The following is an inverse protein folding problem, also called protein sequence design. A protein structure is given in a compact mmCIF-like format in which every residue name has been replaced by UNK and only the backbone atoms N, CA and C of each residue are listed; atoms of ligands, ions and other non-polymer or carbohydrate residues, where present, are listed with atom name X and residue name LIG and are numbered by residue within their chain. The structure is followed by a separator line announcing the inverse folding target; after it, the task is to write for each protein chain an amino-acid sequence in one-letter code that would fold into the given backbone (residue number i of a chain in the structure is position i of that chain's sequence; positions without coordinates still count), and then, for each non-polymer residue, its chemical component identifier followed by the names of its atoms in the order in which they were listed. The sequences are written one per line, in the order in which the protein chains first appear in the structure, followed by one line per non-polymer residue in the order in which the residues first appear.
data_IF_219578231145
#
_entry.id   IF_219578231145
#
_cell.length_a   1.000
_cell.length_b   1.000
_cell.length_c   1.000
_cell.angle_alpha   90.00
_cell.angle_beta   90.00
_cell.angle_gamma   90.00
#
_symmetry.space_group_name_H-M   'P 1'
#
loop_
_entity.id
_entity.type
_entity.pdbx_description
1 polymer ?
#
# COMPACT_ATOMS: atom_id res chain seq x y z
N UNK A 1 -19.06 -21.07 13.31
CA UNK A 1 -18.35 -22.43 12.77
C UNK A 1 -16.73 -22.10 12.98
N UNK A 2 -16.10 -23.12 12.56
CA UNK A 2 -14.54 -22.97 13.40
C UNK A 2 -14.22 -23.50 12.23
N UNK A 3 -12.99 -22.91 11.42
CA UNK A 3 -12.36 -23.44 10.70
C UNK A 3 -10.57 -23.02 10.95
N UNK A 4 -9.99 -24.26 9.96
CA UNK A 4 -8.20 -24.11 10.39
C UNK A 4 -7.98 -24.15 9.32
N UNK A 5 -6.28 -23.51 8.82
CA UNK A 5 -5.63 -23.65 7.43
C UNK A 5 -4.25 -24.07 8.03
N UNK A 6 -3.25 -24.92 7.52
CA UNK A 6 -1.97 -24.78 7.90
C UNK A 6 -1.83 -24.59 5.98
N UNK A 7 -0.45 -24.51 5.50
CA UNK A 7 0.06 -23.93 4.65
C UNK A 7 1.91 -23.53 4.60
N UNK A 8 2.40 -24.93 3.72
CA UNK A 8 3.60 -24.33 3.73
C UNK A 8 4.35 -24.19 2.34
N UNK A 9 5.47 -23.18 2.19
CA UNK A 9 5.44 -22.89 1.45
C UNK A 9 7.32 -22.89 1.23
N UNK A 10 7.88 -23.19 0.26
CA UNK A 10 9.33 -23.33 -0.23
C UNK A 10 9.53 -21.99 -1.09
N UNK A 11 10.65 -21.50 -1.01
CA UNK A 11 10.62 -20.13 -1.95
C UNK A 11 12.56 -20.30 -2.05
N UNK A 12 12.56 -20.53 -3.40
CA UNK A 12 14.38 -20.27 -3.54
C UNK A 12 14.39 -18.77 -4.96
N UNK A 13 15.47 -18.44 -3.87
CA UNK A 13 15.96 -16.56 -4.65
C UNK A 13 17.23 -17.15 -5.59
N UNK A 14 17.15 -17.13 -6.84
CA UNK A 14 18.68 -17.27 -7.30
C UNK A 14 18.55 -16.36 -8.28
N UNK A 15 19.89 -15.43 -7.88
CA UNK A 15 20.57 -14.64 -8.95
C UNK A 15 21.66 -14.85 -9.93
N UNK A 16 21.55 -15.33 -11.41
CA UNK A 16 22.60 -14.55 -11.78
C UNK A 16 23.12 -14.38 -11.77
N UNK A 17 24.67 -15.11 -12.26
CA UNK A 17 26.11 -14.63 -11.98
C UNK A 17 26.62 -13.06 -12.43
N UNK A 18 26.97 -11.75 -11.20
CA UNK A 18 27.78 -10.66 -11.59
C UNK A 18 28.63 -10.88 -10.79
N UNK A 19 29.29 -9.74 -11.07
CA UNK A 19 30.59 -8.83 -10.47
C UNK A 19 29.67 -8.20 -8.93
N UNK A 20 30.91 -8.32 -7.96
CA UNK A 20 30.31 -7.37 -7.00
C UNK A 20 30.36 -5.82 -7.28
N UNK A 21 29.67 -5.09 -7.09
CA UNK A 21 29.85 -3.71 -7.01
C UNK A 21 30.94 -2.89 -5.76
N UNK A 22 31.39 -1.63 -5.32
CA UNK A 22 31.80 -0.87 -4.43
C UNK A 22 30.97 -1.41 -3.17
N UNK A 23 30.04 -1.20 -3.40
CA UNK A 23 29.05 -1.28 -2.31
C UNK A 23 29.30 -2.79 -1.82
N UNK A 24 29.44 -3.45 -1.93
CA UNK A 24 29.57 -4.95 -1.27
C UNK A 24 30.80 -4.82 -0.57
N UNK A 25 32.25 -4.13 -0.87
CA UNK A 25 32.81 -4.32 0.04
C UNK A 25 32.49 -3.28 1.17
N UNK A 26 31.86 -2.45 0.83
CA UNK A 26 31.51 -1.32 1.83
C UNK A 26 30.69 -2.11 3.08
N UNK A 27 29.46 -2.39 2.64
CA UNK A 27 28.56 -3.43 3.55
C UNK A 27 29.12 -4.70 4.44
N UNK A 28 30.56 -4.97 4.28
CA UNK A 28 31.09 -6.02 4.55
C UNK A 28 30.50 -7.41 4.08
N UNK A 29 29.93 -7.61 2.78
CA UNK A 29 29.32 -9.07 2.47
C UNK A 29 30.93 -10.05 2.19
N UNK A 30 31.81 -9.74 2.09
CA UNK A 30 32.82 -10.53 2.17
C UNK A 30 32.89 -11.59 3.52
N UNK A 31 32.50 -11.46 4.48
CA UNK A 31 32.64 -11.73 5.22
C UNK A 31 31.16 -12.87 5.67
N UNK A 32 30.02 -12.36 5.45
CA UNK A 32 28.76 -12.54 5.55
C UNK A 32 28.54 -13.64 4.56
N UNK A 33 29.26 -13.52 3.69
CA UNK A 33 28.71 -14.18 2.45
C UNK A 33 29.93 -14.57 1.44
N UNK A 34 30.93 -15.24 1.80
CA UNK A 34 32.12 -15.91 1.60
C UNK A 34 31.85 -17.69 0.62
N UNK A 35 30.54 -17.96 1.07
CA UNK A 35 30.17 -19.23 0.50
C UNK A 35 29.53 -18.64 -1.31
N UNK A 36 29.04 -17.64 -1.41
CA UNK A 36 28.35 -17.48 -2.60
C UNK A 36 29.48 -16.74 -3.57
N UNK A 37 30.74 -16.28 -3.10
CA UNK A 37 31.99 -16.39 -4.19
C UNK A 37 32.19 -17.49 -4.72
N UNK A 38 31.95 -17.42 -6.46
CA UNK A 38 32.13 -18.05 -6.94
C UNK A 38 33.89 -18.15 -7.52
N UNK A 39 34.75 -17.13 -8.27
CA UNK A 39 35.84 -16.46 -8.36
C UNK A 39 36.23 -15.42 -7.62
N UNK A 40 37.41 -15.28 -7.21
CA UNK A 40 37.98 -13.75 -6.78
C UNK A 40 39.13 -13.51 -7.92
N UNK A 41 39.39 -12.58 -8.59
CA UNK A 41 39.97 -11.81 -9.60
C UNK A 41 40.90 -10.65 -9.29
N UNK A 42 40.82 -10.58 -7.81
CA UNK A 42 41.94 -9.63 -6.52
C UNK A 42 41.27 -8.47 -7.02
N UNK A 43 40.68 -7.93 -8.13
CA UNK A 43 40.03 -6.28 -8.00
C UNK A 43 38.51 -6.36 -8.24
N UNK A 44 37.78 -7.96 -8.64
CA UNK A 44 36.27 -7.71 -8.42
C UNK A 44 36.22 -9.06 -8.11
N UNK A 45 34.85 -9.69 -7.07
CA UNK A 45 34.55 -10.97 -6.91
C UNK A 45 33.52 -11.24 -7.73
N UNK A 46 33.85 -12.61 -8.42
CA UNK A 46 32.50 -13.00 -9.37
C UNK A 46 31.17 -13.54 -8.19
N UNK A 47 29.88 -13.83 -8.18
CA UNK A 47 29.59 -13.98 -6.90
C UNK A 47 27.76 -14.46 -7.73
N UNK A 48 27.34 -15.75 -6.89
CA UNK A 48 26.27 -16.29 -7.38
C UNK A 48 24.93 -16.23 -5.74
N UNK A 49 24.26 -15.39 -5.70
CA UNK A 49 23.41 -15.91 -4.33
C UNK A 49 22.26 -16.58 -5.02
N UNK A 50 22.20 -17.19 -3.83
CA UNK A 50 20.88 -18.27 -3.61
C UNK A 50 20.28 -18.33 -2.27
N UNK A 51 19.32 -18.02 -2.01
CA UNK A 51 18.39 -18.55 -0.72
C UNK A 51 17.36 -19.14 -0.93
N UNK A 52 17.23 -19.84 0.20
CA UNK A 52 15.97 -20.60 0.70
C UNK A 52 15.12 -20.06 1.33
N UNK A 53 13.87 -20.05 1.72
CA UNK A 53 12.94 -19.78 2.56
C UNK A 53 11.67 -20.62 2.69
N UNK A 54 12.21 -21.14 3.73
CA UNK A 54 11.13 -22.02 4.66
C UNK A 54 10.15 -21.66 5.08
N UNK A 55 8.79 -21.57 4.94
CA UNK A 55 7.84 -20.85 5.32
C UNK A 55 6.19 -21.61 5.78
N UNK A 56 5.92 -21.82 6.91
CA UNK A 56 4.44 -22.43 7.70
C UNK A 56 3.83 -21.08 7.84
N UNK A 57 2.52 -21.12 7.36
CA UNK A 57 1.62 -20.09 7.74
C UNK A 57 0.11 -21.17 7.93
N UNK A 58 -0.71 -20.23 9.71
CA UNK A 58 -1.46 -21.04 9.79
C UNK A 58 -2.74 -19.64 9.83
N UNK A 59 -3.99 -20.31 9.78
CA UNK A 59 -4.86 -19.51 10.23
C UNK A 59 -5.88 -20.16 11.00
N UNK A 60 -6.72 -19.18 11.35
CA UNK A 60 -7.72 -19.61 12.39
C UNK A 60 -9.41 -18.60 12.46
N UNK A 61 -9.92 -19.45 11.94
CA UNK A 61 -11.27 -18.35 11.88
C UNK A 61 -12.20 -19.07 13.28
N UNK A 62 -13.25 -18.08 13.66
CA UNK A 62 -14.56 -18.26 14.81
C UNK A 62 -15.04 -17.63 14.35
N UNK A 63 -16.62 -17.90 13.17
CA UNK A 63 -17.74 -16.95 13.27
C UNK A 63 -18.85 -17.48 14.58
N UNK A 64 -19.16 -16.80 14.59
CA UNK A 64 -20.52 -16.62 15.98
C UNK A 64 -21.94 -15.70 15.71
N UNK A 65 -23.33 -16.33 15.33
CA UNK A 65 -24.03 -15.88 14.77
C UNK A 65 -25.04 -15.52 15.86
N UNK A 66 -25.11 -14.06 16.49
CA UNK A 66 -25.79 -13.21 17.17
C UNK A 66 -27.29 -13.20 17.05
N UNK A 67 -27.96 -13.85 15.78
CA UNK A 67 -29.26 -13.97 15.51
C UNK A 67 -29.58 -12.28 14.83
N UNK A 68 -30.55 -12.08 14.65
CA UNK A 68 -31.13 -11.02 14.31
C UNK A 68 -30.29 -9.88 12.86
N UNK A 69 -29.47 -10.85 12.20
CA UNK A 69 -28.89 -10.27 11.00
C UNK A 69 -27.45 -9.74 11.47
N UNK A 70 -27.37 -10.57 12.52
CA UNK A 70 -25.90 -10.34 13.27
C UNK A 70 -24.73 -11.06 13.34
N UNK A 71 -23.50 -10.99 13.05
CA UNK A 71 -22.77 -11.73 13.44
C UNK A 71 -21.11 -11.36 14.09
N UNK A 72 -20.15 -12.21 14.40
CA UNK A 72 -18.85 -11.70 14.58
C UNK A 72 -18.28 -12.81 14.14
N UNK A 73 -17.07 -12.31 13.68
CA UNK A 73 -15.75 -13.38 13.48
C UNK A 73 -14.73 -12.63 14.04
N UNK A 74 -13.93 -13.78 14.38
CA UNK A 74 -12.56 -13.64 15.14
C UNK A 74 -11.73 -14.69 14.15
N UNK A 75 -10.48 -13.85 13.62
CA UNK A 75 -9.53 -14.24 13.31
C UNK A 75 -7.79 -14.22 13.73
N UNK A 76 -7.49 -15.09 13.37
CA UNK A 76 -5.98 -15.20 13.87
C UNK A 76 -5.13 -15.97 12.83
N UNK A 77 -4.17 -15.29 12.15
CA UNK A 77 -3.33 -15.98 11.53
C UNK A 77 -2.10 -15.80 11.81
N UNK A 78 -1.07 -16.66 11.59
CA UNK A 78 0.09 -16.57 11.39
C UNK A 78 0.72 -16.87 9.81
N UNK A 79 1.26 -15.81 9.30
CA UNK A 79 1.83 -15.89 8.04
C UNK A 79 3.16 -15.65 7.75
N UNK A 80 3.77 -15.80 6.84
CA UNK A 80 5.10 -15.67 6.34
C UNK A 80 5.50 -14.89 4.75
N UNK A 81 6.07 -14.39 5.08
CA UNK A 81 6.77 -14.14 3.43
C UNK A 81 8.15 -13.62 2.82
N UNK A 82 8.70 -14.52 2.18
CA UNK A 82 9.94 -14.26 1.60
C UNK A 82 10.21 -13.05 1.45
N UNK A 83 12.04 -12.55 1.45
CA UNK A 83 11.79 -11.33 0.72
C UNK A 83 11.69 -11.18 -0.98
N UNK A 84 11.66 -10.38 -1.59
CA UNK A 84 11.47 -10.18 -3.24
C UNK A 84 13.17 -10.38 -3.60
N UNK A 85 12.90 -10.05 -5.00
CA UNK A 85 14.76 -9.80 -5.41
C UNK A 85 14.98 -8.13 -5.64
N UNK A 86 14.20 -7.24 -5.45
CA UNK A 86 14.77 -6.19 -5.24
C UNK A 86 15.09 -5.74 -3.42
N UNK A 87 14.26 -6.41 -2.63
CA UNK A 87 14.66 -6.24 -1.23
C UNK A 87 16.20 -6.75 -1.20
N UNK A 88 16.54 -7.80 -1.83
CA UNK A 88 17.33 -8.18 -1.31
C UNK A 88 19.07 -8.46 -2.63
N UNK A 89 18.41 -7.38 -3.87
CA UNK A 89 19.40 -7.26 -5.04
C UNK A 89 19.33 -6.00 -6.04
N UNK A 90 18.63 -4.66 -5.18
CA UNK A 90 18.20 -3.82 -5.72
C UNK A 90 19.94 -2.85 -5.27
N UNK A 91 20.52 -2.63 -6.48
CA UNK A 91 21.50 -1.44 -6.11
C UNK A 91 21.87 -0.34 -7.16
N UNK A 92 21.01 0.47 -7.08
CA UNK A 92 21.26 1.80 -7.95
C UNK A 92 20.09 2.50 -8.53
N UNK A 93 19.98 3.40 -9.26
CA UNK A 93 19.49 4.22 -9.61
C UNK A 93 18.01 3.80 -9.90
N UNK A 94 16.97 3.80 -9.80
CA UNK A 94 15.27 3.60 -10.02
C UNK A 94 15.09 4.79 -10.75
N UNK A 95 14.59 4.74 -11.79
CA UNK A 95 14.70 5.60 -12.93
C UNK A 95 12.93 6.94 -12.70
N UNK A 96 12.48 5.25 -12.46
CA UNK A 96 10.96 6.22 -12.37
C UNK A 96 10.35 6.61 -11.21
N UNK A 97 11.09 6.55 -10.15
CA UNK A 97 11.11 6.80 -8.99
C UNK A 97 11.82 7.92 -8.24
N UNK A 98 12.63 8.50 -9.29
CA UNK A 98 13.78 9.06 -9.47
C UNK A 98 14.66 8.75 -7.38
N UNK A 99 15.05 7.92 -7.44
CA UNK A 99 15.93 7.19 -6.21
C UNK A 99 16.83 6.31 -6.17
N UNK A 100 17.48 6.65 -5.59
CA UNK A 100 18.56 5.32 -5.22
C UNK A 100 17.60 3.82 -4.17
N UNK A 101 17.80 2.55 -5.27
CA UNK A 101 17.06 1.99 -4.55
C UNK A 101 18.37 0.64 -3.58
N UNK A 102 18.10 0.45 -2.28
CA UNK A 102 19.52 -0.07 -1.81
C UNK A 102 18.86 -1.33 -1.43
N UNK A 103 19.02 -2.53 -1.85
CA UNK A 103 18.59 -3.95 -1.01
C UNK A 103 19.71 -4.38 0.28
N UNK A 104 19.36 -5.37 1.03
CA UNK A 104 20.24 -5.95 1.37
C UNK A 104 20.61 -7.98 1.58
N UNK A 105 21.30 -8.04 1.24
CA UNK A 105 21.55 -9.71 1.61
C UNK A 105 21.43 -10.63 2.45
N UNK A 106 21.21 -9.31 3.70
CA UNK A 106 20.66 -10.20 5.18
C UNK A 106 19.29 -10.06 5.39
N UNK A 107 18.67 -9.66 4.18
CA UNK A 107 17.34 -9.76 4.68
C UNK A 107 16.47 -10.90 4.89
N UNK A 108 15.84 -11.30 5.96
CA UNK A 108 15.43 -12.58 6.52
C UNK A 108 13.37 -12.41 6.61
N UNK A 109 12.65 -13.69 6.27
CA UNK A 109 11.76 -13.59 6.12
C UNK A 109 11.16 -12.71 7.12
N UNK A 110 10.00 -12.28 6.36
CA UNK A 110 9.14 -11.39 7.70
C UNK A 110 7.90 -12.87 8.14
N UNK A 111 7.42 -12.73 9.36
CA UNK A 111 6.61 -13.29 9.93
C UNK A 111 5.82 -12.33 10.82
N UNK A 112 4.52 -12.66 10.58
CA UNK A 112 3.13 -11.94 10.70
C UNK A 112 2.12 -12.57 11.50
N UNK A 113 1.78 -11.88 12.78
CA UNK A 113 0.99 -12.44 13.53
C UNK A 113 -0.18 -11.21 13.98
N UNK A 114 -1.10 -11.79 12.86
CA UNK A 114 -2.59 -10.88 12.94
C UNK A 114 -3.50 -11.51 13.42
N UNK A 115 -3.97 -10.83 14.62
CA UNK A 115 -5.74 -10.87 15.13
C UNK A 115 -6.46 -10.09 14.55
N UNK A 116 -7.78 -10.04 14.57
CA UNK A 116 -8.73 -9.06 13.69
C UNK A 116 -10.16 -9.67 14.64
N UNK A 117 -11.08 -8.98 14.81
CA UNK A 117 -12.68 -9.13 15.11
C UNK A 117 -13.28 -8.24 13.92
N UNK A 118 -14.60 -8.78 13.67
CA UNK A 118 -15.46 -8.68 12.65
C UNK A 118 -16.48 -8.06 13.00
N UNK A 119 -17.71 -7.14 13.09
CA UNK A 119 -19.14 -7.24 13.34
C UNK A 119 -19.46 -6.85 11.85
N UNK A 120 -20.67 -7.84 11.77
CA UNK A 120 -21.29 -7.59 10.41
C UNK A 120 -23.00 -7.51 11.22
N UNK A 121 -23.30 -6.94 10.78
CA UNK A 121 -25.05 -6.42 10.30
C UNK A 121 -25.64 -6.68 9.24
N UNK A 122 -26.39 -7.18 8.88
CA UNK A 122 -26.69 -7.59 7.71
C UNK A 122 -28.36 -7.61 7.51
N UNK A 123 -29.15 -6.74 7.27
CA UNK A 123 -31.12 -6.45 6.59
C UNK A 123 -30.80 -6.16 5.49
N UNK A 124 -32.38 -6.14 4.96
CA UNK A 124 -32.94 -5.71 4.05
C UNK A 124 -32.91 -3.98 3.29
N UNK A 125 -32.34 -3.11 4.22
CA UNK A 125 -32.08 -2.27 3.95
C UNK A 125 -30.82 -1.10 4.87
N UNK A 126 -30.28 -2.24 5.18
CA UNK A 126 -29.15 -1.73 5.73
C UNK A 126 -28.15 -2.73 6.10
N UNK A 127 -26.22 -2.55 5.55
CA UNK A 127 -25.48 -3.83 5.60
C UNK A 127 -24.24 -2.45 6.51
N UNK A 128 -23.74 -3.40 7.71
CA UNK A 128 -22.77 -2.27 8.14
C UNK A 128 -21.36 -3.59 8.73
N UNK A 129 -20.42 -3.56 8.16
CA UNK A 129 -19.13 -4.12 8.83
C UNK A 129 -18.24 -3.54 9.72
N UNK A 130 -17.86 -3.87 10.64
CA UNK A 130 -16.50 -2.86 11.25
C UNK A 130 -15.36 -4.24 11.92
N UNK A 131 -14.59 -3.73 11.38
CA UNK A 131 -13.18 -4.44 11.41
C UNK A 131 -12.47 -3.80 12.44
N UNK A 132 -11.88 -4.18 13.43
CA UNK A 132 -10.93 -3.96 14.25
C UNK A 132 -9.11 -5.00 13.91
N UNK A 133 -8.45 -4.39 13.82
CA UNK A 133 -7.37 -6.14 13.99
C UNK A 133 -5.85 -5.28 14.55
N UNK A 134 -5.26 -6.01 14.83
CA UNK A 134 -4.05 -6.10 15.47
C UNK A 134 -2.79 -6.71 14.72
N UNK A 135 -1.79 -6.45 14.49
CA UNK A 135 -0.66 -6.95 14.20
C UNK A 135 0.72 -6.85 14.32
N UNK A 136 0.88 -8.50 14.73
CA UNK A 136 2.77 -8.12 15.24
C UNK A 136 3.40 -8.36 13.89
N UNK A 137 4.77 -8.37 13.45
CA UNK A 137 5.44 -8.45 12.34
C UNK A 137 7.07 -8.67 12.97
N UNK A 138 7.61 -9.62 12.97
CA UNK A 138 8.75 -10.01 13.01
C UNK A 138 9.93 -9.72 11.83
N UNK A 139 10.16 -9.02 12.06
CA UNK A 139 11.45 -8.41 10.71
C UNK A 139 10.63 -7.78 9.83
N UNK A 140 9.48 -7.44 9.96
CA UNK A 140 9.25 -5.86 8.69
C UNK A 140 10.36 -5.80 7.56
N UNK A 141 9.67 -5.66 6.65
CA UNK A 141 11.02 -5.57 5.69
C UNK A 141 10.06 -4.32 5.26
N UNK A 142 10.39 -2.68 5.09
CA UNK A 142 10.43 -1.46 5.13
C UNK A 142 12.01 -0.71 3.68
N UNK A 143 11.46 0.47 2.99
CA UNK A 143 12.14 1.23 2.35
C UNK A 143 12.30 2.75 2.98
N UNK A 144 13.48 3.05 3.65
CA UNK A 144 13.57 4.27 4.86
C UNK A 144 14.24 4.89 3.81
N UNK A 145 14.55 5.99 3.56
CA UNK A 145 15.76 6.86 3.07
C UNK A 145 16.50 7.63 4.33
N UNK A 146 17.70 7.21 3.71
CA UNK A 146 18.55 7.18 4.22
C UNK A 146 19.83 8.36 4.03
N UNK A 147 19.59 8.97 3.00
CA UNK A 147 20.49 10.55 2.39
C UNK A 147 20.35 10.58 1.34
N UNK A 148 21.91 11.43 0.48
CA UNK A 148 21.89 11.45 -1.12
C UNK A 148 22.38 10.97 -1.24
N UNK A 149 23.14 10.60 -2.62
CA UNK A 149 24.07 10.33 -3.77
C UNK A 149 24.31 10.85 -4.71
N UNK A 150 25.35 11.61 -5.12
CA UNK A 150 25.47 12.30 -6.51
C UNK A 150 26.18 11.28 -7.46
N UNK A 151 25.70 11.26 -8.46
CA UNK A 151 26.20 10.52 -9.36
C UNK A 151 26.14 11.54 -10.65
N UNK A 152 26.82 11.14 -11.85
CA UNK A 152 27.15 11.72 -13.21
C UNK A 152 25.75 12.53 -13.54
N UNK A 153 24.55 11.69 -13.16
CA UNK A 153 23.18 12.37 -13.65
C UNK A 153 22.27 13.02 -12.70
N UNK A 154 23.33 13.55 -11.82
CA UNK A 154 22.53 14.43 -10.62
C UNK A 154 22.79 14.04 -9.23
N UNK A 155 21.91 14.86 -8.34
CA UNK A 155 21.89 13.88 -6.87
C UNK A 155 20.65 13.55 -6.30
N UNK A 156 20.41 12.29 -6.17
CA UNK A 156 19.32 11.59 -5.92
C UNK A 156 18.95 11.40 -4.08
N UNK A 157 17.82 10.99 -3.66
CA UNK A 157 17.64 9.81 -2.33
C UNK A 157 18.08 9.30 -2.39
N UNK A 158 18.27 8.66 -1.41
CA UNK A 158 19.06 7.37 -1.13
C UNK A 158 17.82 6.14 -0.30
N UNK A 159 17.26 5.41 -1.03
CA UNK A 159 16.12 4.80 0.27
C UNK A 159 16.63 3.19 0.40
N UNK A 160 17.21 2.86 1.39
CA UNK A 160 17.41 1.34 1.79
C UNK A 160 16.69 0.78 2.12
N UNK A 161 16.37 -0.99 2.02
CA UNK A 161 15.32 -1.97 2.52
C UNK A 161 16.42 -1.84 3.88
N UNK A 162 15.24 -2.23 4.83
CA UNK A 162 15.47 -2.80 5.94
C UNK A 162 14.18 -3.61 7.16
N UNK A 163 14.63 -3.90 8.22
CA UNK A 163 14.12 -5.00 8.64
C UNK A 163 13.86 -4.08 10.45
N UNK A 164 12.95 -4.24 10.41
CA UNK A 164 12.45 -3.66 12.00
C UNK A 164 11.46 -4.73 12.80
N UNK A 165 11.39 -5.03 14.17
CA UNK A 165 9.77 -5.71 14.40
C UNK A 165 9.18 -4.76 14.80
N UNK A 166 7.58 -4.92 13.81
CA UNK A 166 6.78 -3.60 13.63
C UNK A 166 5.45 -3.84 14.26
N UNK A 167 4.76 -3.24 15.07
CA UNK A 167 3.33 -3.54 15.36
C UNK A 167 2.46 -2.59 14.23
N UNK A 168 1.80 -3.02 13.53
CA UNK A 168 0.23 -2.37 12.84
C UNK A 168 -0.89 -2.84 13.47
N UNK A 169 -1.91 -1.75 13.70
CA UNK A 169 -3.45 -1.62 13.91
C UNK A 169 -4.23 -0.45 13.63
N UNK A 170 -5.24 -0.76 13.30
CA UNK A 170 -6.53 0.07 13.11
C UNK A 170 -7.75 -0.73 12.53
N UNK A 171 -8.67 -0.19 12.19
CA UNK A 171 -10.16 -0.29 12.03
C UNK A 171 -10.50 0.49 10.64
N UNK A 172 -11.32 -0.43 10.36
CA UNK A 172 -12.28 -0.05 9.16
C UNK A 172 -13.61 -0.58 8.96
N UNK A 173 -14.45 0.50 8.71
CA UNK A 173 -15.56 0.61 8.89
C UNK A 173 -16.58 0.72 7.04
N UNK A 174 -17.13 0.03 7.12
CA UNK A 174 -18.04 -0.19 5.84
C UNK A 174 -19.51 0.13 6.20
N UNK A 175 -20.74 1.17 5.88
CA UNK A 175 -22.00 1.10 5.59
C UNK A 175 -22.98 1.11 4.67
N UNK A 176 -23.75 0.77 4.33
CA UNK A 176 -24.65 0.84 3.33
C UNK A 176 -25.97 1.13 3.91
N UNK A 177 -26.83 1.96 3.78
CA UNK A 177 -28.01 1.83 4.00
C UNK A 177 -29.00 2.46 2.71
N UNK A 178 -30.20 1.67 2.69
CA UNK A 178 -31.08 1.90 1.34
C UNK A 178 -32.24 2.52 2.25
N UNK A 179 -32.20 4.32 1.91
CA UNK A 179 -33.29 4.92 2.18
C UNK A 179 -34.28 4.75 1.80
N UNK A 180 -34.74 4.26 0.54
CA UNK A 180 -35.86 3.57 0.21
C UNK A 180 -35.27 3.50 -1.25
N UNK A 181 -36.16 2.68 -2.21
CA UNK A 181 -36.34 2.15 -3.85
C UNK A 181 -35.44 2.97 -4.62
N UNK A 182 -35.05 4.20 -3.96
CA UNK A 182 -33.96 5.44 -4.98
C UNK A 182 -33.00 5.46 -4.62
N UNK A 183 -32.73 5.86 -3.72
CA UNK A 183 -32.08 6.37 -2.86
C UNK A 183 -30.95 5.29 -1.56
N UNK A 184 -30.27 5.27 -1.85
CA UNK A 184 -28.78 4.81 -1.06
C UNK A 184 -27.55 5.98 -0.63
N UNK A 185 -27.05 5.34 0.42
CA UNK A 185 -26.12 6.29 1.39
C UNK A 185 -24.91 4.99 1.52
N UNK A 186 -23.52 5.25 1.35
CA UNK A 186 -22.74 4.13 1.78
C UNK A 186 -21.36 5.48 2.50
N UNK A 187 -20.89 4.76 3.28
CA UNK A 187 -19.76 5.20 4.06
C UNK A 187 -18.80 4.39 4.16
N UNK A 188 -17.33 4.49 3.85
CA UNK A 188 -16.18 3.39 4.34
C UNK A 188 -14.97 4.22 4.49
N UNK A 189 -14.44 4.06 6.12
CA UNK A 189 -13.95 4.48 6.92
C UNK A 189 -12.65 4.23 6.89
N UNK A 190 -11.05 4.07 6.99
CA UNK A 190 -10.10 3.32 6.95
C UNK A 190 -9.07 4.22 8.41
N UNK A 191 -8.65 3.38 8.65
CA UNK A 191 -7.72 4.29 9.90
C UNK A 191 -6.60 3.13 10.35
N UNK A 192 -5.29 3.66 10.36
CA UNK A 192 -4.19 2.33 10.33
C UNK A 192 -2.90 3.55 11.38
N UNK A 193 -2.07 2.35 11.95
CA UNK A 193 -1.13 3.23 12.95
C UNK A 193 -0.37 1.87 12.33
N UNK A 194 1.15 2.67 12.61
CA UNK A 194 2.58 1.41 12.37
C UNK A 194 3.75 2.30 13.20
N UNK A 195 4.25 1.21 14.20
CA UNK A 195 5.00 1.55 14.97
C UNK A 195 6.45 0.46 15.01
N UNK A 196 7.73 1.05 14.23
CA UNK A 196 8.49 0.13 15.03
C UNK A 196 8.60 -0.08 16.68
N UNK A 197 8.72 -1.67 16.85
CA UNK A 197 8.61 -1.59 18.31
C UNK A 197 10.01 -1.19 19.34
N UNK A 198 11.32 -1.67 18.61
CA UNK A 198 12.45 -1.90 18.90
C UNK A 198 13.01 -0.57 19.45
N UNK A 199 12.95 0.93 18.28
CA UNK A 199 12.60 2.00 18.00
C UNK A 199 11.99 3.06 18.96
N UNK A 200 10.49 2.41 19.06
CA UNK A 200 9.35 2.99 19.68
C UNK A 200 9.21 4.45 18.63
N UNK A 201 9.78 4.24 17.34
CA UNK A 201 9.35 5.50 15.88
C UNK A 201 8.23 4.64 15.62
N UNK A 202 7.14 6.01 14.67
CA UNK A 202 6.57 5.84 14.09
C UNK A 202 6.87 5.14 12.08
N UNK A 203 6.28 4.49 12.27
CA UNK A 203 6.41 3.88 10.41
C UNK A 203 6.37 4.64 9.66
N UNK A 204 7.51 4.73 8.28
CA UNK A 204 6.99 5.15 7.06
C UNK A 204 5.89 4.61 6.20
N UNK A 205 5.68 5.28 5.39
CA UNK A 205 4.58 4.64 4.52
C UNK A 205 3.19 3.77 5.22
N UNK A 206 3.01 4.55 6.35
CA UNK A 206 1.61 4.09 6.77
C UNK A 206 0.33 5.21 6.26
N UNK A 207 -0.79 4.78 5.84
CA UNK A 207 -1.49 5.36 5.43
C UNK A 207 -2.41 6.32 5.92
N UNK A 208 -3.23 7.35 5.40
CA UNK A 208 -3.74 8.43 5.77
C UNK A 208 -5.15 7.61 6.72
N UNK A 209 -5.81 8.32 7.34
CA UNK A 209 -7.23 8.30 8.20
C UNK A 209 -7.44 8.67 6.78
N UNK A 210 -8.64 7.92 5.97
CA UNK A 210 -9.66 8.01 5.07
C UNK A 210 -10.99 7.99 5.11
N UNK A 211 -12.06 8.68 4.60
CA UNK A 211 -13.50 8.78 4.42
C UNK A 211 -14.12 8.85 3.66
N UNK A 212 -14.52 8.09 2.82
CA UNK A 212 -15.31 7.88 1.97
C UNK A 212 -17.13 7.71 1.55
N UNK A 213 -17.78 9.12 1.33
CA UNK A 213 -18.87 9.28 1.41
C UNK A 213 -19.67 9.22 0.06
N UNK A 214 -20.65 8.34 -0.02
CA UNK A 214 -21.62 7.93 -1.50
C UNK A 214 -23.01 8.22 -1.45
N UNK A 215 -23.43 8.66 -2.01
CA UNK A 215 -25.41 8.83 -2.28
C UNK A 215 -25.68 8.53 -3.60
N UNK A 216 -26.01 7.75 -3.76
CA UNK A 216 -27.01 6.86 -5.07
C UNK A 216 -27.82 6.95 -5.47
N UNK A 217 -28.65 7.61 -6.33
CA UNK A 217 -29.65 7.78 -6.95
C UNK A 217 -29.87 7.12 -7.96
N UNK A 218 -31.39 5.93 -7.91
CA UNK A 218 -31.67 4.84 -9.11
C UNK A 218 -32.78 5.33 -9.71
N UNK A 219 -33.22 5.53 -10.98
CA UNK A 219 -34.81 5.19 -11.50
C UNK A 219 -34.95 4.49 -12.49
N UNK A 220 -35.09 2.91 -12.37
CA UNK A 220 -35.11 1.83 -13.59
C UNK A 220 -36.36 2.41 -14.68
N UNK A 221 -37.00 3.71 -13.84
CA UNK A 221 -38.28 4.05 -15.32
C UNK A 221 -37.72 4.99 -16.24
N UNK A 222 -36.51 5.36 -16.25
CA UNK A 222 -35.73 6.29 -16.92
C UNK A 222 -34.53 5.44 -17.35
N UNK A 223 -34.55 4.84 -18.04
CA UNK A 223 -33.68 3.91 -18.85
C UNK A 223 -32.52 3.38 -17.81
N UNK A 224 -32.80 2.96 -16.65
CA UNK A 224 -32.09 2.61 -15.70
C UNK A 224 -30.83 3.45 -15.07
N UNK A 225 -31.70 4.88 -15.02
CA UNK A 225 -30.76 5.63 -15.14
C UNK A 225 -30.37 5.76 -13.79
N UNK A 226 -28.83 5.96 -13.23
CA UNK A 226 -28.03 6.31 -11.97
C UNK A 226 -27.37 7.27 -12.00
N UNK A 227 -27.26 8.34 -10.69
CA UNK A 227 -26.69 9.67 -10.56
C UNK A 227 -25.91 8.76 -9.00
N UNK A 228 -24.56 9.62 -8.81
CA UNK A 228 -23.85 9.04 -7.49
C UNK A 228 -22.99 10.31 -7.49
N UNK A 229 -23.04 10.84 -6.40
CA UNK A 229 -21.94 11.83 -5.40
C UNK A 229 -21.46 10.93 -4.64
N UNK A 230 -19.47 11.12 -4.68
CA UNK A 230 -19.06 10.71 -3.79
C UNK A 230 -17.76 11.28 -3.37
N UNK A 231 -18.01 11.60 -1.91
CA UNK A 231 -17.08 12.71 -1.28
C UNK A 231 -15.96 11.62 -0.65
N UNK A 232 -14.74 12.57 -0.65
CA UNK A 232 -13.87 11.53 -0.25
C UNK A 232 -12.75 12.59 0.49
N UNK A 233 -12.50 12.18 2.18
CA UNK A 233 -11.62 12.96 2.49
C UNK A 233 -10.88 11.94 3.01
N UNK A 234 -9.52 12.69 3.05
CA UNK A 234 -8.26 12.05 3.22
C UNK A 234 -7.58 12.91 4.60
N UNK A 235 -7.57 12.11 5.49
CA UNK A 235 -6.86 13.24 6.56
C UNK A 235 -5.21 13.34 6.44
N UNK A 236 -4.38 14.77 6.92
CA UNK A 236 -3.18 14.38 6.91
C UNK A 236 -2.64 13.21 7.62
N UNK A 237 -1.86 12.78 7.40
CA UNK A 237 -0.94 11.82 8.28
C UNK A 237 0.22 12.12 9.29
N UNK A 238 -0.32 12.02 10.72
CA UNK A 238 0.46 12.74 11.87
C UNK A 238 1.58 12.31 12.86
N UNK A 239 1.60 11.30 12.07
CA UNK A 239 2.04 9.53 12.78
C UNK A 239 3.37 9.22 11.74
N UNK A 240 4.46 9.91 11.65
CA UNK A 240 5.46 9.66 10.72
C UNK A 240 6.76 9.61 11.18
N UNK A 241 7.95 8.75 11.04
CA UNK A 241 9.23 9.18 11.63
C UNK A 241 10.25 10.53 10.82
N UNK A 242 10.89 11.21 11.52
CA UNK A 242 11.78 12.04 10.75
C UNK A 242 12.91 11.39 10.27
N UNK A 243 13.17 11.44 9.37
CA UNK A 243 14.04 10.81 8.00
C UNK A 243 14.48 12.24 7.15
N UNK A 244 14.32 13.49 7.39
CA UNK A 244 15.00 14.56 7.43
C UNK A 244 15.99 14.61 7.07
N UNK A 245 17.54 15.22 5.92
CA UNK A 245 18.54 14.75 6.20
C UNK A 245 18.73 16.12 5.46
N UNK A 246 20.14 17.25 5.49
CA UNK A 246 20.71 17.45 5.22
C UNK A 246 21.60 16.94 3.72
N UNK A 247 21.27 18.05 2.20
CA UNK A 247 22.09 18.10 1.51
C UNK A 247 23.05 19.14 1.05
N UNK A 248 24.09 18.94 0.14
CA UNK A 248 25.06 19.67 0.03
C UNK A 248 24.89 20.42 -1.04
N UNK A 249 24.88 21.62 -1.63
CA UNK A 249 24.61 22.50 -2.60
C UNK A 249 26.39 23.05 -3.02
N UNK A 250 27.10 22.06 -4.05
CA UNK A 250 28.35 22.91 -4.21
C UNK A 250 28.24 24.01 -4.90
N UNK A 251 27.03 24.54 -5.42
CA UNK A 251 26.71 25.96 -6.42
C UNK A 251 26.74 27.04 -5.60
N UNK A 252 25.92 26.39 -3.88
CA UNK A 252 26.09 27.87 -3.14
C UNK A 252 27.13 28.17 -2.00
N UNK A 253 27.65 26.37 -1.93
CA UNK A 253 28.56 26.19 -0.79
C UNK A 253 27.83 26.55 0.88
N UNK A 254 26.81 25.52 0.42
CA UNK A 254 25.59 25.84 1.95
C UNK A 254 24.66 24.60 1.68
N UNK A 255 24.22 24.22 2.88
CA UNK A 255 23.50 22.81 3.48
C UNK A 255 22.30 23.57 3.11
N UNK A 256 21.66 22.33 2.38
CA UNK A 256 19.65 22.38 2.12
C UNK A 256 18.97 21.33 3.20
N UNK A 257 18.59 21.46 4.60
CA UNK A 257 17.17 20.70 5.13
C UNK A 257 16.50 19.80 3.49
N UNK A 258 16.40 18.71 2.96
CA UNK A 258 15.46 17.84 2.45
C UNK A 258 14.46 17.54 3.06
N UNK A 259 13.39 18.17 3.39
CA UNK A 259 12.16 17.35 3.67
C UNK A 259 11.72 16.29 2.97
N UNK A 260 12.06 15.12 3.43
CA UNK A 260 11.26 13.88 3.16
C UNK A 260 10.33 12.98 3.96
N UNK A 261 10.28 13.72 5.04
CA UNK A 261 9.42 13.13 6.07
C UNK A 261 8.03 13.50 6.28
N UNK A 262 8.03 14.93 5.72
CA UNK A 262 6.52 15.53 5.84
C UNK A 262 5.41 15.05 5.07
N UNK A 263 4.24 14.64 5.79
CA UNK A 263 3.01 14.12 5.02
C UNK A 263 2.21 14.86 3.96
N UNK A 264 1.61 14.90 2.84
CA UNK A 264 0.81 15.68 2.57
C UNK A 264 -0.03 16.40 3.11
N UNK A 265 -0.47 17.71 2.80
CA UNK A 265 -1.85 18.16 3.84
C UNK A 265 -2.73 17.32 3.20
N UNK A 266 -3.75 17.41 4.04
CA UNK A 266 -5.09 16.39 3.71
C UNK A 266 -5.63 17.46 3.04
N UNK A 267 -6.97 16.71 2.15
CA UNK A 267 -7.39 16.84 1.19
C UNK A 267 -9.11 16.36 0.94
N UNK A 268 -9.60 17.47 -0.24
CA UNK A 268 -11.48 16.75 -0.03
C UNK A 268 -11.02 16.77 -1.86
N UNK A 269 -11.93 15.15 -2.70
CA UNK A 269 -11.83 15.14 -3.85
C UNK A 269 -13.45 14.81 -3.66
N UNK A 270 -14.52 15.27 -4.90
CA UNK A 270 -15.84 15.57 -4.73
C UNK A 270 -15.82 14.52 -6.48
N UNK A 271 -16.51 13.82 -5.95
CA UNK A 271 -16.41 12.66 -7.89
C UNK A 271 -17.77 12.42 -8.09
N UNK A 272 -18.40 12.64 -9.27
CA UNK A 272 -19.92 12.47 -10.07
C UNK A 272 -19.78 11.55 -10.95
N UNK A 273 -20.78 10.66 -10.59
CA UNK A 273 -20.80 9.83 -11.82
C UNK A 273 -22.74 9.21 -12.47
N UNK A 274 -22.92 9.36 -13.55
CA UNK A 274 -24.24 8.84 -13.84
C UNK A 274 -24.31 7.79 -15.01
N UNK A 275 -25.12 7.17 -15.21
CA UNK A 275 -25.24 5.98 -16.24
C UNK A 275 -26.62 5.79 -16.31
N UNK A 276 -26.85 5.03 -17.78
CA UNK A 276 -28.48 5.09 -18.34
C UNK A 276 -28.40 4.18 -19.74
N UNK A 277 -29.05 3.56 -19.64
CA UNK A 277 -29.09 2.35 -20.63
C UNK A 277 -29.84 3.10 -21.61
N UNK A 278 -29.41 2.71 -23.27
CA UNK A 278 -29.54 3.11 -24.45
C UNK A 278 -30.46 2.16 -25.02
N UNK A 279 -31.46 1.61 -25.10
CA UNK A 279 -32.30 0.44 -25.95
C UNK A 279 -32.03 0.73 -27.19
N UNK A 280 -30.83 -0.54 -27.93
CA UNK A 280 -31.01 -0.62 -29.74
C UNK A 280 -32.14 -1.22 -30.23
N UNK A 281 -32.54 -2.62 -29.09
CA UNK A 281 -33.54 -3.55 -29.54
C UNK A 281 -34.00 -4.02 -28.56
N UNK A 282 -34.59 -5.58 -28.95
CA UNK A 282 -35.48 -5.93 -27.64
C UNK A 282 -34.50 -6.65 -26.72
N UNK A 283 -33.58 -6.88 -27.16
CA UNK A 283 -32.45 -7.47 -26.30
C UNK A 283 -30.73 -7.27 -26.25
N UNK A 284 -30.97 -5.84 -26.95
CA UNK A 284 -29.65 -5.44 -27.06
C UNK A 284 -29.77 -4.28 -26.32
N UNK A 285 -29.17 -3.33 -25.62
CA UNK A 285 -28.36 -1.90 -25.00
C UNK A 285 -27.40 -1.25 -24.57
N UNK A 286 -26.79 -0.46 -24.73
CA UNK A 286 -25.93 0.63 -24.70
C UNK A 286 -25.75 1.35 -23.40
N UNK A 287 -24.99 0.46 -22.24
CA UNK A 287 -24.87 1.50 -21.46
C UNK A 287 -23.93 2.44 -21.45
N UNK A 288 -24.73 3.73 -21.37
CA UNK A 288 -23.50 4.95 -21.22
C UNK A 288 -23.05 5.79 -19.83
N UNK A 289 -22.18 5.72 -19.69
CA UNK A 289 -21.71 6.53 -17.95
C UNK A 289 -21.14 7.03 -18.35
N UNK A 290 -20.84 8.32 -17.33
CA UNK A 290 -20.03 9.65 -17.42
C UNK A 290 -19.95 9.40 -15.87
N UNK A 291 -18.27 9.69 -15.44
CA UNK A 291 -17.59 10.49 -14.56
C UNK A 291 -16.79 11.50 -14.76
N UNK A 292 -16.85 12.26 -13.46
CA UNK A 292 -16.14 13.62 -13.52
C UNK A 292 -15.31 12.91 -11.91
N UNK A 293 -14.01 12.89 -12.19
CA UNK A 293 -13.68 12.23 -10.73
C UNK A 293 -12.91 13.84 -10.66
N UNK A 294 -12.36 14.47 -9.24
CA UNK A 294 -12.06 15.68 -8.45
C UNK A 294 -12.72 16.65 -9.33
N UNK A 295 -14.11 16.89 -9.15
CA UNK A 295 -14.50 17.56 -9.71
C UNK A 295 -14.43 19.23 -9.17
N UNK A 296 -14.26 19.47 -7.76
CA UNK A 296 -13.39 20.49 -7.46
C UNK A 296 -12.50 20.82 -8.21
N UNK A 297 -11.56 20.13 -9.00
CA UNK A 297 -10.11 20.53 -9.11
C UNK A 297 -9.11 20.16 -8.32
N UNK A 298 -9.15 20.20 -6.85
CA UNK A 298 -8.26 19.92 -5.60
C UNK A 298 -6.98 19.95 -6.29
N UNK A 299 -6.21 20.40 -6.15
CA UNK A 299 -4.94 20.02 -6.30
C UNK A 299 -4.02 19.42 -5.17
N UNK A 300 -3.77 18.17 -5.40
CA UNK A 300 -3.47 17.14 -3.88
C UNK A 300 -2.18 15.71 -4.07
N UNK A 301 -1.68 15.32 -3.28
CA UNK A 301 -0.86 14.79 -3.32
C UNK A 301 -1.20 13.24 -2.03
N UNK A 302 -1.15 12.09 -2.94
CA UNK A 302 -1.12 11.18 -2.00
C UNK A 302 -0.19 10.89 -1.44
N UNK A 303 0.06 10.65 0.34
CA UNK A 303 0.93 10.19 1.15
C UNK A 303 1.70 8.77 0.63
N UNK A 304 0.90 7.90 0.35
CA UNK A 304 1.66 6.36 -0.33
C UNK A 304 2.20 6.31 -1.58
N UNK A 305 2.16 7.98 -2.33
CA UNK A 305 2.50 8.06 -4.38
C UNK A 305 4.18 7.98 -3.63
N UNK A 306 4.83 7.62 -4.43
CA UNK A 306 6.26 7.57 -4.27
C UNK A 306 7.06 8.67 -5.36
N UNK A 307 6.17 9.74 -6.08
CA UNK A 307 6.25 10.74 -6.85
C UNK A 307 5.82 12.19 -6.21
N UNK A 308 5.11 11.45 -4.78
CA UNK A 308 4.56 12.65 -4.20
C UNK A 308 5.57 13.85 -3.76
N UNK A 309 7.06 13.78 -3.86
CA UNK A 309 7.51 14.94 -3.59
C UNK A 309 7.71 15.73 -4.56
N UNK A 310 7.35 15.85 -6.09
CA UNK A 310 7.80 15.88 -7.57
C UNK A 310 6.13 16.21 -8.34
N UNK A 311 5.63 15.93 -7.85
CA UNK A 311 4.06 16.27 -8.90
C UNK A 311 3.24 15.75 -7.78
N UNK A 312 1.51 16.52 -8.07
CA UNK A 312 0.32 16.45 -7.92
C UNK A 312 0.10 15.42 -8.61
N UNK A 313 -0.91 14.73 -8.00
CA UNK A 313 -2.11 13.79 -8.35
C UNK A 313 -2.71 14.32 -9.89
N UNK A 314 -3.80 13.64 -10.29
CA UNK A 314 -4.25 13.75 -11.74
C UNK A 314 -5.55 15.26 -11.05
N UNK A 315 -5.41 16.23 -11.72
CA UNK A 315 -6.71 17.37 -11.80
C UNK A 315 -8.43 16.54 -11.55
N UNK A 316 -8.98 17.57 -12.34
CA UNK A 316 -10.37 17.29 -13.09
C UNK A 316 -10.21 16.10 -14.16
N UNK A 317 -10.86 15.25 -13.78
CA UNK A 317 -10.70 14.41 -15.48
C UNK A 317 -12.27 14.05 -15.28
N UNK A 318 -12.50 13.79 -16.82
CA UNK A 318 -13.80 13.62 -17.41
C UNK A 318 -13.32 12.62 -17.78
N UNK A 319 -14.32 11.08 -17.96
CA UNK A 319 -14.29 9.94 -18.97
C UNK A 319 -15.78 9.78 -19.21
N UNK A 320 -16.22 9.15 -20.53
CA UNK A 320 -17.29 8.54 -21.02
C UNK A 320 -16.65 7.00 -21.21
N UNK A 321 -18.01 6.11 -20.75
CA UNK A 321 -17.65 4.47 -20.79
C UNK A 321 -18.87 4.16 -21.79
N UNK A 322 -18.73 3.20 -22.74
CA UNK A 322 -19.95 2.99 -23.54
C UNK A 322 -19.87 1.31 -22.77
N UNK A 323 -20.85 0.07 -22.92
CA UNK A 323 -20.80 -0.99 -22.39
C UNK A 323 -21.73 -1.49 -23.59
N UNK A 324 -21.76 -2.07 -24.47
CA UNK A 324 -22.53 -2.84 -25.32
C UNK A 324 -23.19 -3.97 -24.71
N UNK A 325 -24.21 -4.22 -24.41
CA UNK A 325 -24.98 -5.67 -23.91
C UNK A 325 -25.84 -5.85 -24.97
N UNK A 326 -25.85 -7.62 -25.47
CA UNK A 326 -26.39 -8.28 -26.82
C UNK A 326 -26.73 -9.71 -25.72
#
# INVERSE_FOLDING_TARGET
AIDIGVRYDFNRINAKKFYQTSRWIERGYNDDFSDIIIEDFGTQLLVKPSFDFHSVSLSTGLSYDLGKNRSILFNYGLSNRAPNASELFSDGLHHSAARIELGDLRILKETSNRISGTYNYDSEKATITVEGFFNHIHNFIYLEPTGVETTIRGSFPVWEYKQVNAILFGADLNMRYEINRKFVVQNKSSFMKGKDVSSNRDLIDIPSLKTTNLVRFTNKKWSNFSAEIQSELVFRQRNFPNNNFEAYIPRTDSFILVDISSPPPAYHLLNVRSDFDLKISKKENVRVAFSINNLLNTSYRENLNRLRYFADEIGRNFSIQLIYNY
#
